data_IF_643131580556
#
_entry.id   IF_643131580556
#
_cell.length_a   1.000
_cell.length_b   1.000
_cell.length_c   1.000
_cell.angle_alpha   90.00
_cell.angle_beta   90.00
_cell.angle_gamma   90.00
#
_symmetry.space_group_name_H-M   'P 1'
#
loop_
_entity.id
_entity.type
_entity.pdbx_description
1 polymer ?
#
# COMPACT_ATOMS: atom_id res chain seq x y z
N UNK A 1 -14.52 24.17 -9.40
CA UNK A 1 -14.60 23.12 -8.86
C UNK A 1 -12.75 23.23 -8.30
N UNK A 2 -12.05 23.82 -9.01
CA UNK A 2 -10.06 23.70 -8.75
C UNK A 2 -10.10 24.63 -7.72
N UNK A 3 -10.73 26.09 -7.81
CA UNK A 3 -10.71 26.60 -6.51
C UNK A 3 -10.89 26.14 -5.06
N UNK A 4 -12.30 25.54 -5.54
CA UNK A 4 -13.00 25.49 -4.23
C UNK A 4 -11.96 24.48 -2.82
N UNK A 5 -11.54 23.21 -4.08
CA UNK A 5 -10.58 21.93 -3.65
C UNK A 5 -9.32 22.52 -3.34
N UNK A 6 -8.53 23.19 -4.05
CA UNK A 6 -7.23 23.94 -3.57
C UNK A 6 -7.55 25.03 -1.82
N UNK A 7 -8.55 25.50 -2.28
CA UNK A 7 -8.97 26.63 -0.71
C UNK A 7 -9.06 25.24 0.51
N UNK A 8 -9.49 24.29 0.35
CA UNK A 8 -10.37 23.63 1.28
C UNK A 8 -8.62 22.90 1.42
N UNK A 9 -8.07 22.28 0.70
CA UNK A 9 -6.63 21.16 0.90
C UNK A 9 -5.19 22.31 1.53
N UNK A 10 -5.50 23.06 1.24
CA UNK A 10 -4.23 24.42 2.09
C UNK A 10 -5.02 24.99 3.30
N UNK A 11 -6.65 24.93 3.79
CA UNK A 11 -7.07 25.18 5.24
C UNK A 11 -6.36 23.73 5.64
N UNK A 12 -6.86 23.19 5.48
CA UNK A 12 -6.29 21.38 6.00
C UNK A 12 -4.78 21.23 6.31
N UNK A 13 -4.14 21.75 5.53
CA UNK A 13 -2.35 22.00 5.77
C UNK A 13 -2.08 20.91 5.17
N UNK A 14 -2.79 20.10 3.65
CA UNK A 14 -2.51 19.27 3.09
C UNK A 14 -1.06 19.27 2.62
N UNK A 15 -0.86 18.41 2.58
CA UNK A 15 1.11 18.23 2.19
C UNK A 15 1.24 16.92 0.86
N UNK A 16 1.34 17.27 -0.30
CA UNK A 16 0.65 16.15 -0.94
C UNK A 16 0.68 16.35 -2.31
N UNK A 17 -0.27 15.70 -3.50
CA UNK A 17 -0.35 15.63 -4.34
C UNK A 17 -1.37 15.06 -4.98
N UNK A 18 -2.90 16.15 -5.65
CA UNK A 18 -4.01 15.51 -6.16
C UNK A 18 -4.07 15.74 -7.56
N UNK A 19 -4.39 14.83 -7.93
CA UNK A 19 -4.52 14.58 -9.76
C UNK A 19 -6.40 14.09 -10.03
N UNK A 20 -7.58 14.88 -9.89
CA UNK A 20 -8.53 14.05 -10.41
C UNK A 20 -8.96 14.78 -11.54
N UNK A 21 -9.72 14.20 -12.86
CA UNK A 21 -10.63 14.41 -13.67
C UNK A 21 -11.69 13.80 -13.35
N UNK A 22 -12.68 14.80 -13.72
CA UNK A 22 -14.29 14.38 -14.32
C UNK A 22 -14.79 13.93 -15.55
N UNK A 23 -15.81 13.38 -15.33
CA UNK A 23 -16.69 13.08 -16.80
C UNK A 23 -16.96 13.96 -17.74
N UNK A 24 -16.39 15.01 -17.72
CA UNK A 24 -16.76 16.15 -18.93
C UNK A 24 -15.26 16.29 -19.20
N UNK A 25 -13.89 15.98 -18.96
CA UNK A 25 -12.75 16.18 -18.76
C UNK A 25 -12.67 17.20 -17.74
N UNK A 26 -12.59 18.28 -16.66
CA UNK A 26 -12.35 19.01 -15.92
C UNK A 26 -11.19 18.09 -15.23
N UNK A 27 -10.11 19.01 -15.30
CA UNK A 27 -8.99 18.19 -14.92
C UNK A 27 -8.32 19.32 -13.01
N UNK A 28 -8.08 18.61 -12.53
CA UNK A 28 -7.77 18.97 -11.12
C UNK A 28 -6.31 18.36 -10.68
N UNK A 29 -5.44 19.47 -11.25
CA UNK A 29 -3.87 18.86 -10.96
C UNK A 29 -3.52 19.96 -9.23
N UNK A 30 -3.33 19.43 -8.26
CA UNK A 30 -3.06 20.37 -7.32
C UNK A 30 -1.39 20.05 -6.49
N UNK A 31 -0.84 20.33 -6.11
CA UNK A 31 0.29 20.02 -5.30
C UNK A 31 0.24 21.33 -4.35
N UNK A 32 0.94 20.68 -2.99
CA UNK A 32 0.52 21.44 -1.94
C UNK A 32 1.75 21.05 -0.96
N UNK A 33 2.63 22.38 -0.32
CA UNK A 33 3.71 21.63 1.01
C UNK A 33 4.96 21.35 -0.08
N UNK A 34 5.74 20.35 0.75
CA UNK A 34 6.98 20.05 0.60
C UNK A 34 7.29 18.70 0.50
N UNK A 35 7.99 18.74 -0.79
CA UNK A 35 8.97 16.93 -1.05
C UNK A 35 9.67 16.78 0.02
N UNK A 36 10.69 18.01 0.54
CA UNK A 36 11.35 17.70 1.60
C UNK A 36 11.45 19.03 2.48
N UNK A 37 10.46 19.02 3.65
CA UNK A 37 10.57 19.67 4.69
C UNK A 37 11.84 20.73 5.13
N UNK A 38 12.83 19.64 5.40
CA UNK A 38 14.22 20.05 6.20
C UNK A 38 14.94 20.89 5.12
N UNK A 39 14.78 20.86 3.90
CA UNK A 39 15.24 21.64 3.15
C UNK A 39 14.79 22.57 2.08
N UNK A 40 13.18 22.45 2.55
CA UNK A 40 12.77 23.61 2.28
C UNK A 40 12.25 23.08 0.50
N UNK A 41 12.17 21.87 0.24
CA UNK A 41 11.95 21.83 -1.40
C UNK A 41 10.46 21.55 -1.50
N UNK A 42 9.66 22.32 -2.48
CA UNK A 42 8.43 22.45 -2.62
C UNK A 42 8.26 20.91 -3.67
N UNK A 43 6.33 20.81 -3.27
CA UNK A 43 6.15 19.52 -4.37
C UNK A 43 5.93 20.26 -5.57
N UNK A 44 5.98 19.58 -6.41
CA UNK A 44 5.90 20.04 -7.40
C UNK A 44 5.01 18.90 -8.69
N UNK A 45 4.34 19.21 -9.85
CA UNK A 45 4.09 18.02 -10.66
C UNK A 45 5.30 16.85 -11.30
N UNK A 46 6.71 17.64 -10.95
CA UNK A 46 7.35 16.54 -11.23
C UNK A 46 8.08 15.65 -10.21
N UNK A 47 7.27 16.29 -8.88
CA UNK A 47 7.86 15.29 -7.50
C UNK A 47 7.25 13.81 -7.94
N UNK A 48 8.16 13.12 -7.63
CA UNK A 48 8.35 11.62 -7.56
C UNK A 48 8.18 11.29 -6.32
N UNK A 49 6.57 10.46 -6.15
CA UNK A 49 6.25 9.92 -4.85
C UNK A 49 6.23 8.23 -4.91
N UNK A 50 6.79 7.83 -3.71
CA UNK A 50 6.93 5.97 -3.19
C UNK A 50 5.43 5.71 -3.58
N UNK A 51 5.07 5.08 -4.80
CA UNK A 51 3.68 4.62 -4.86
C UNK A 51 2.97 3.50 -3.85
N UNK A 52 3.93 2.77 -2.78
CA UNK A 52 4.07 1.32 -2.25
C UNK A 52 3.43 1.03 -3.19
N UNK A 53 2.09 0.01 -2.65
CA UNK A 53 1.65 -1.11 -2.87
C UNK A 53 0.87 -0.90 -4.17
N UNK A 54 0.47 0.65 -4.71
CA UNK A 54 0.30 0.74 -5.56
C UNK A 54 0.49 0.18 -6.68
N UNK A 55 2.08 -0.04 -7.00
CA UNK A 55 2.80 -0.54 -7.49
C UNK A 55 2.29 -1.77 -8.21
N UNK A 56 1.96 -2.39 -7.45
CA UNK A 56 1.27 -4.20 -7.89
C UNK A 56 0.26 -4.14 -8.81
N UNK A 57 -0.20 -2.61 -9.48
CA UNK A 57 -1.40 -2.65 -10.34
C UNK A 57 -0.36 -2.88 -11.39
N UNK A 58 0.76 -2.14 -11.70
CA UNK A 58 2.29 -1.76 -12.65
C UNK A 58 2.49 -3.66 -12.94
N UNK A 59 2.99 -4.39 -11.84
CA UNK A 59 3.62 -5.19 -12.14
C UNK A 59 2.00 -6.71 -12.64
N UNK A 60 1.09 -6.17 -12.02
CA UNK A 60 -0.08 -7.18 -12.84
C UNK A 60 -0.14 -6.86 -13.88
N UNK A 61 -0.11 -5.36 -14.41
CA UNK A 61 -0.15 -5.48 -16.04
C UNK A 61 1.31 -6.10 -16.83
N UNK A 62 2.13 -5.73 -16.34
CA UNK A 62 4.07 -6.48 -16.83
C UNK A 62 3.15 -7.76 -16.96
N UNK A 63 2.71 -8.51 -16.01
CA UNK A 63 2.32 -10.19 -16.26
C UNK A 63 1.14 -10.56 -16.84
N UNK A 64 0.14 -9.50 -17.06
CA UNK A 64 -0.84 -10.05 -17.97
C UNK A 64 -0.46 -9.43 -19.59
N UNK A 65 0.23 -9.04 -20.14
CA UNK A 65 1.17 -8.68 -21.43
C UNK A 65 1.81 -9.81 -21.60
N UNK A 66 2.70 -10.46 -20.74
CA UNK A 66 3.54 -11.68 -20.85
C UNK A 66 2.55 -12.53 -21.15
N UNK A 67 1.43 -12.68 -20.57
CA UNK A 67 0.40 -13.96 -21.02
C UNK A 67 -0.73 -13.74 -22.28
N UNK A 68 -0.49 -12.42 -22.37
CA UNK A 68 -1.05 -12.30 -23.71
C UNK A 68 -0.46 -12.69 -24.96
N UNK A 69 1.03 -12.31 -24.73
CA UNK A 69 2.14 -12.54 -25.46
C UNK A 69 2.51 -14.35 -25.49
N UNK A 70 1.96 -14.63 -24.69
CA UNK A 70 2.23 -16.23 -24.49
C UNK A 70 3.17 -16.64 -24.41
N UNK A 71 3.77 -15.99 -23.72
CA UNK A 71 5.35 -16.45 -23.09
C UNK A 71 5.12 -16.93 -21.27
N UNK A 72 4.30 -16.39 -20.85
CA UNK A 72 3.90 -17.46 -19.39
C UNK A 72 2.37 -17.62 -19.56
N UNK A 73 1.78 -18.59 -18.95
CA UNK A 73 0.32 -18.72 -18.39
C UNK A 73 0.01 -18.34 -17.76
N UNK A 74 -1.60 -17.91 -17.06
CA UNK A 74 -1.89 -17.80 -15.62
C UNK A 74 -1.86 -19.11 -14.79
N UNK A 75 -1.74 -20.50 -15.08
CA UNK A 75 -1.90 -21.92 -14.95
C UNK A 75 -0.52 -22.05 -15.08
N UNK A 76 0.55 -21.64 -14.92
CA UNK A 76 2.38 -22.18 -14.68
C UNK A 76 2.27 -21.86 -13.32
N UNK A 77 2.77 -23.39 -12.82
CA UNK A 77 3.21 -22.92 -11.50
C UNK A 77 4.59 -22.79 -11.34
N UNK A 78 4.29 -22.61 -10.26
CA UNK A 78 5.63 -21.55 -9.08
C UNK A 78 7.03 -22.58 -9.88
N UNK A 79 6.80 -23.93 -9.51
CA UNK A 79 8.06 -24.54 -9.96
C UNK A 79 8.76 -24.91 -11.02
N UNK A 80 7.48 -23.49 -11.96
CA UNK A 80 8.41 -23.20 -13.42
C UNK A 80 10.01 -22.52 -13.23
N UNK A 81 9.60 -21.79 -12.20
CA UNK A 81 10.60 -20.28 -12.09
C UNK A 81 11.64 -20.89 -10.47
N UNK A 82 10.51 -21.25 -9.94
CA UNK A 82 11.65 -21.82 -8.48
C UNK A 82 11.78 -22.75 -7.53
N UNK A 83 12.70 -23.27 -7.75
CA UNK A 83 12.34 -24.65 -6.49
C UNK A 83 11.90 -24.23 -5.65
N UNK A 84 11.01 -25.18 -5.69
CA UNK A 84 9.96 -25.62 -4.46
C UNK A 84 9.20 -26.30 -4.09
N UNK A 85 9.13 -27.48 -3.32
CA UNK A 85 8.46 -28.32 -2.92
C UNK A 85 7.02 -27.97 -2.56
N UNK A 86 7.35 -27.27 -1.60
CA UNK A 86 5.64 -26.90 -1.05
C UNK A 86 4.85 -25.95 -1.30
N UNK A 87 5.47 -24.95 -2.05
CA UNK A 87 4.02 -24.04 -3.32
C UNK A 87 4.27 -24.57 -4.36
N UNK A 88 4.36 -25.73 -4.69
CA UNK A 88 4.43 -26.56 -5.99
C UNK A 88 3.33 -26.31 -7.10
N UNK A 89 1.80 -26.17 -6.29
CA UNK A 89 0.80 -26.28 -6.85
C UNK A 89 0.16 -24.71 -6.91
N UNK A 90 1.16 -23.72 -6.12
CA UNK A 90 0.95 -22.44 -6.78
C UNK A 90 0.74 -22.23 -8.39
N UNK A 91 -0.53 -21.27 -8.49
CA UNK A 91 0.30 -20.86 -9.87
C UNK A 91 -0.16 -19.47 -10.47
N UNK A 92 0.53 -18.66 -11.54
CA UNK A 92 0.89 -17.32 -11.42
C UNK A 92 -0.49 -16.59 -11.27
N UNK A 93 -1.31 -16.94 -11.11
CA UNK A 93 -3.09 -16.50 -10.69
C UNK A 93 -3.02 -16.94 -8.86
N UNK A 94 -2.77 -17.39 -8.66
CA UNK A 94 -2.87 -17.52 -7.13
C UNK A 94 -2.07 -16.02 -6.95
N UNK A 95 -0.63 -15.77 -7.24
CA UNK A 95 0.33 -15.03 -6.91
C UNK A 95 -0.88 -13.49 -7.43
N UNK A 96 -1.31 -13.24 -8.29
CA UNK A 96 -2.14 -11.93 -8.69
C UNK A 96 -3.18 -11.72 -8.18
N UNK A 97 -4.10 -12.94 -7.72
CA UNK A 97 -5.13 -12.66 -6.99
C UNK A 97 -4.90 -13.13 -5.19
N UNK A 98 -3.91 -13.22 -4.85
CA UNK A 98 -3.89 -13.03 -2.84
C UNK A 98 -4.68 -14.63 -2.88
N UNK A 99 -4.68 -15.55 -3.42
CA UNK A 99 -4.69 -16.71 -3.25
C UNK A 99 -4.00 -17.57 -2.79
N UNK A 100 -2.34 -18.23 -3.07
CA UNK A 100 -1.48 -18.50 -2.86
C UNK A 100 -1.19 -19.49 -2.09
N UNK A 101 -1.81 -18.77 -0.20
CA UNK A 101 -1.46 -19.56 1.04
C UNK A 101 0.27 -18.94 1.30
N UNK A 102 0.81 -18.03 0.55
CA UNK A 102 2.33 -17.95 0.49
C UNK A 102 2.15 -16.79 1.78
N UNK A 103 3.55 -17.01 2.85
CA UNK A 103 3.38 -15.82 4.34
C UNK A 103 3.86 -14.90 3.78
N UNK A 104 3.98 -13.56 4.38
CA UNK A 104 4.32 -12.14 3.82
C UNK A 104 5.93 -12.22 4.66
N UNK A 105 6.58 -11.89 3.80
CA UNK A 105 7.96 -11.84 3.84
C UNK A 105 8.08 -9.97 4.37
N UNK A 106 7.59 -9.01 4.89
CA UNK A 106 7.81 -7.96 4.97
C UNK A 106 7.96 -8.03 6.10
N UNK A 107 8.32 -6.78 7.15
CA UNK A 107 8.23 -7.37 8.75
C UNK A 107 9.60 -8.59 9.28
N UNK A 108 9.15 -9.15 8.48
CA UNK A 108 10.44 -10.45 9.16
C UNK A 108 12.10 -10.25 8.87
N UNK A 109 12.80 -9.37 9.62
CA UNK A 109 14.00 -9.13 9.40
C UNK A 109 15.25 -10.00 8.70
N UNK A 110 14.89 -11.30 9.34
CA UNK A 110 15.36 -12.51 8.87
C UNK A 110 15.35 -12.98 7.32
N UNK A 111 14.25 -12.33 6.70
CA UNK A 111 14.29 -12.96 5.12
C UNK A 111 15.48 -12.02 4.07
N UNK A 112 16.47 -12.54 3.77
CA UNK A 112 17.28 -11.72 3.17
C UNK A 112 17.35 -12.48 1.65
N UNK A 113 16.60 -13.39 1.09
CA UNK A 113 16.03 -13.50 -0.12
C UNK A 113 14.65 -14.03 -0.09
N UNK A 114 14.05 -13.62 -0.97
CA UNK A 114 11.94 -14.14 -1.16
C UNK A 114 12.10 -15.33 -1.00
N UNK A 115 12.76 -16.36 -1.48
CA UNK A 115 12.99 -17.77 -2.12
C UNK A 115 13.32 -18.52 -0.44
N UNK A 116 14.01 -18.00 0.44
CA UNK A 116 13.82 -18.27 1.76
C UNK A 116 12.84 -18.57 2.26
N UNK A 117 11.03 -17.82 2.14
CA UNK A 117 9.65 -18.08 2.75
C UNK A 117 9.53 -19.41 1.59
N UNK A 118 9.91 -19.70 0.60
CA UNK A 118 9.75 -21.00 -0.22
C UNK A 118 10.19 -22.11 -0.01
N UNK A 119 11.19 -22.06 0.63
CA UNK A 119 11.93 -23.38 1.46
C UNK A 119 11.70 -23.52 2.72
N UNK A 120 11.10 -22.72 3.68
CA UNK A 120 11.59 -22.32 4.96
C UNK A 120 10.04 -22.49 5.99
N UNK A 121 9.04 -22.02 4.98
CA UNK A 121 7.72 -21.33 5.86
C UNK A 121 6.74 -22.41 5.24
N UNK A 122 5.26 -22.95 6.04
CA UNK A 122 4.50 -23.56 5.48
C UNK A 122 3.22 -22.52 4.90
N UNK A 123 2.67 -23.07 3.83
CA UNK A 123 1.17 -22.23 3.84
C UNK A 123 0.65 -21.62 4.86
N UNK A 124 -0.33 -20.41 4.69
CA UNK A 124 -1.25 -20.52 5.55
C UNK A 124 -2.41 -21.28 5.30
N UNK A 125 -2.76 -22.26 3.81
CA UNK A 125 -3.51 -22.34 3.19
C UNK A 125 -3.96 -22.79 2.09
N UNK A 126 -4.07 -24.07 1.53
CA UNK A 126 -3.33 -24.82 -0.07
C UNK A 126 -4.36 -23.63 -0.52
N UNK A 127 -3.37 -24.01 -1.94
CA UNK A 127 -3.97 -22.47 -2.97
C UNK A 127 -5.06 -22.70 -3.89
N UNK A 128 -5.63 -21.52 -3.86
CA UNK A 128 -7.22 -21.14 -4.07
C UNK A 128 -8.25 -21.50 -3.40
N UNK A 129 -7.90 -21.98 -1.79
CA UNK A 129 -8.55 -22.76 -0.67
C UNK A 129 -9.08 -21.50 -0.04
N UNK A 130 -8.44 -19.87 0.00
CA UNK A 130 -8.54 -19.23 0.62
C UNK A 130 -7.77 -17.99 0.48
N UNK A 131 -8.00 -16.73 0.79
CA UNK A 131 -7.66 -15.61 0.47
C UNK A 131 -6.51 -14.63 1.49
N UNK A 132 -5.50 -14.47 1.22
CA UNK A 132 -5.13 -13.64 1.87
C UNK A 132 -3.76 -12.54 0.98
N UNK A 133 -4.05 -10.98 1.10
CA UNK A 133 -2.79 -10.24 0.72
C UNK A 133 -1.76 -10.43 1.34
N UNK A 134 -0.32 -10.59 0.75
CA UNK A 134 0.65 -10.76 0.76
C UNK A 134 1.64 -10.30 -0.60
N UNK A 135 2.91 -9.40 -0.08
CA UNK A 135 3.43 -8.70 -0.55
C UNK A 135 3.99 -9.93 -1.51
N UNK A 136 4.71 -10.73 -0.77
CA UNK A 136 5.59 -12.12 -1.39
C UNK A 136 5.06 -12.38 -2.56
N UNK A 137 3.75 -12.17 -2.86
CA UNK A 137 3.25 -13.12 -3.93
C UNK A 137 3.79 -11.93 -5.32
N UNK A 138 3.88 -10.64 -5.01
CA UNK A 138 4.15 -9.53 -5.99
C UNK A 138 5.63 -9.81 -6.27
N UNK A 139 6.28 -9.82 -5.39
CA UNK A 139 8.14 -9.72 -5.31
C UNK A 139 8.24 -10.93 -6.28
N UNK A 140 7.73 -12.45 -5.64
CA UNK A 140 7.74 -13.41 -6.93
C UNK A 140 7.10 -13.24 -8.25
N UNK A 141 6.34 -12.52 -8.53
CA UNK A 141 5.78 -11.96 -10.19
C UNK A 141 6.99 -11.02 -10.31
N UNK A 142 6.95 -10.72 -10.02
CA UNK A 142 8.68 -8.99 -10.34
C UNK A 142 9.74 -10.68 -10.54
N UNK A 143 9.82 -11.19 -9.89
CA UNK A 143 11.12 -12.24 -10.10
C UNK A 143 10.73 -13.22 -11.47
N UNK A 144 9.32 -13.75 -11.90
CA UNK A 144 8.92 -14.10 -12.82
C UNK A 144 8.67 -13.15 -14.03
N UNK A 145 8.76 -11.84 -14.05
CA UNK A 145 9.01 -11.07 -15.17
C UNK A 145 10.52 -10.62 -15.58
N UNK A 146 11.15 -10.60 -14.84
CA UNK A 146 12.40 -10.61 -15.02
C UNK A 146 12.96 -11.84 -15.81
N UNK A 147 12.85 -13.14 -15.05
CA UNK A 147 13.29 -14.21 -15.86
C UNK A 147 12.50 -14.44 -16.99
N UNK A 148 11.52 -14.47 -17.27
CA UNK A 148 10.75 -14.61 -18.43
C UNK A 148 10.77 -13.46 -19.63
N UNK A 149 11.27 -12.13 -19.48
CA UNK A 149 11.76 -10.73 -20.33
C UNK A 149 12.88 -10.59 -20.47
N UNK A 150 13.61 -11.72 -19.66
CA UNK A 150 15.20 -11.27 -19.57
C UNK A 150 16.03 -9.64 -19.67
N UNK A 151 15.27 -9.03 -19.08
CA UNK A 151 14.91 -7.79 -18.69
C UNK A 151 14.96 -7.74 -17.19
N UNK A 152 16.09 -5.94 -16.20
CA UNK A 152 15.25 -5.81 -15.08
C UNK A 152 13.96 -5.11 -14.91
N UNK A 153 13.42 -5.41 -14.26
CA UNK A 153 12.59 -5.45 -13.43
C UNK A 153 12.26 -3.41 -13.69
N UNK A 154 13.02 -2.69 -14.12
CA UNK A 154 12.61 -0.90 -14.54
C UNK A 154 12.72 -1.95 -15.79
N UNK A 155 13.19 -2.01 -16.35
CA UNK A 155 14.22 -1.92 -17.92
C UNK A 155 12.60 -2.47 -18.50
N UNK A 156 11.89 -3.49 -18.26
CA UNK A 156 10.49 -3.70 -18.20
C UNK A 156 9.49 -2.72 -18.16
N UNK A 157 8.96 -2.31 -17.10
CA UNK A 157 8.52 -1.17 -16.56
C UNK A 157 8.35 0.30 -17.73
N UNK A 158 9.43 0.32 -17.47
CA UNK A 158 10.20 1.19 -18.91
C UNK A 158 9.22 1.01 -20.22
N UNK A 159 9.79 -0.15 -20.88
CA UNK A 159 9.79 -0.66 -22.09
C UNK A 159 8.17 -1.29 -22.20
N UNK A 160 7.52 -1.65 -21.60
CA UNK A 160 6.10 -1.95 -21.76
C UNK A 160 5.23 -1.30 -20.91
N UNK A 161 4.88 -0.66 -20.16
CA UNK A 161 3.85 0.73 -19.67
C UNK A 161 4.53 1.87 -20.01
N UNK A 162 5.49 2.60 -19.01
CA UNK A 162 6.00 4.11 -19.01
C UNK A 162 6.13 4.51 -20.60
N UNK A 163 6.73 3.60 -21.58
CA UNK A 163 6.89 4.44 -23.23
C UNK A 163 5.74 4.38 -23.68
N UNK A 164 5.13 3.41 -23.91
CA UNK A 164 3.67 3.17 -24.88
C UNK A 164 2.82 4.36 -24.13
N UNK A 165 2.60 4.61 -22.76
CA UNK A 165 1.80 5.57 -22.21
C UNK A 165 2.59 7.02 -21.77
N UNK A 166 3.98 7.11 -22.74
CA UNK A 166 4.77 8.54 -22.31
C UNK A 166 4.48 8.73 -20.60
N UNK A 167 5.13 8.06 -20.02
CA UNK A 167 5.12 8.21 -18.25
C UNK A 167 6.41 8.94 -17.89
N UNK A 168 7.01 9.97 -18.11
CA UNK A 168 7.93 10.68 -18.05
C UNK A 168 8.29 10.37 -16.73
N UNK A 169 7.90 10.34 -15.61
CA UNK A 169 7.84 10.50 -13.80
C UNK A 169 7.48 9.03 -13.61
N UNK A 170 7.54 7.75 -14.07
CA UNK A 170 7.10 6.45 -13.34
C UNK A 170 8.63 5.19 -13.50
N UNK A 171 9.18 5.75 -12.33
CA UNK A 171 10.46 4.30 -12.41
C UNK A 171 11.06 3.75 -10.95
N UNK A 172 10.99 2.62 -11.08
CA UNK A 172 11.95 2.44 -9.36
C UNK A 172 13.40 2.75 -9.19
N UNK A 173 13.68 3.55 -9.93
CA UNK A 173 15.25 4.54 -9.95
C UNK A 173 15.25 5.79 -9.93
N UNK A 174 14.57 6.35 -9.07
CA UNK A 174 14.33 7.82 -8.82
C UNK A 174 15.19 8.53 -9.02
N UNK A 175 16.96 8.73 -8.67
CA UNK A 175 17.98 8.92 -8.83
C UNK A 175 17.85 10.07 -9.67
N UNK A 176 17.51 10.37 -10.88
CA UNK A 176 17.42 12.24 -11.43
C UNK A 176 16.87 12.63 -11.32
N UNK A 177 15.73 12.63 -10.38
CA UNK A 177 14.28 13.15 -10.29
C UNK A 177 14.35 13.85 -8.85
N UNK A 178 13.31 14.95 -8.51
CA UNK A 178 12.79 15.03 -7.08
C UNK A 178 12.38 14.16 -6.13
N UNK A 179 12.04 13.79 -5.29
CA UNK A 179 11.41 13.10 -4.91
C UNK A 179 11.00 13.46 -3.64
N UNK A 180 9.72 12.83 -3.05
CA UNK A 180 8.93 13.09 -2.04
C UNK A 180 9.64 12.44 -0.79
N UNK A 181 10.33 13.21 0.45
CA UNK A 181 11.10 12.35 1.38
C UNK A 181 9.63 12.29 2.43
N UNK A 182 9.71 10.81 2.86
CA UNK A 182 8.68 10.37 3.73
C UNK A 182 8.63 11.02 4.97
N UNK A 183 7.62 11.64 5.73
CA UNK A 183 7.66 12.04 6.99
C UNK A 183 6.81 11.15 8.08
N UNK A 184 7.23 11.12 8.99
CA UNK A 184 6.32 10.58 10.01
C UNK A 184 6.58 12.31 11.36
N UNK A 185 4.93 11.34 11.55
CA UNK A 185 4.61 12.21 12.67
C UNK A 185 5.14 12.30 14.33
N UNK A 186 6.06 13.33 14.91
CA UNK A 186 6.51 12.62 16.25
C UNK A 186 5.34 13.54 17.30
N UNK A 187 4.67 12.52 17.69
CA UNK A 187 3.83 12.84 18.56
C UNK A 187 3.99 13.36 19.80
N UNK A 188 5.22 13.23 20.46
CA UNK A 188 6.01 13.82 21.35
C UNK A 188 6.27 15.17 21.15
N UNK A 189 6.73 15.56 20.36
CA UNK A 189 7.76 17.20 19.92
C UNK A 189 6.50 18.10 19.16
N UNK A 190 5.39 17.08 18.74
CA UNK A 190 4.48 17.75 17.80
C UNK A 190 4.68 18.32 16.45
N UNK A 191 6.07 17.75 15.69
CA UNK A 191 6.48 18.07 14.51
C UNK A 191 6.34 17.13 13.36
N UNK A 192 6.74 17.06 12.45
CA UNK A 192 6.81 15.86 11.46
C UNK A 192 8.43 15.84 11.53
N UNK A 193 9.52 14.69 11.50
CA UNK A 193 10.56 14.35 11.12
C UNK A 193 10.85 13.66 10.46
N UNK A 194 11.72 13.32 9.52
CA UNK A 194 11.89 12.01 8.32
C UNK A 194 11.82 11.40 9.10
N UNK A 195 11.00 10.04 8.26
CA UNK A 195 10.73 8.59 8.67
C UNK A 195 12.58 8.03 9.01
N UNK A 196 13.43 8.42 8.60
CA UNK A 196 14.59 7.91 9.15
C UNK A 196 15.24 8.50 9.77
N UNK A 197 15.00 9.71 10.65
CA UNK A 197 15.24 10.18 12.21
C UNK A 197 14.56 9.29 13.38
N UNK A 198 13.51 8.49 12.89
CA UNK A 198 12.66 7.82 13.82
C UNK A 198 13.54 6.62 14.27
N UNK A 199 13.46 6.28 15.19
CA UNK A 199 14.76 5.36 15.94
C UNK A 199 13.72 3.63 15.54
N UNK A 200 12.75 3.44 14.81
CA UNK A 200 11.96 2.35 14.53
C UNK A 200 12.20 2.15 13.36
N UNK A 201 12.12 3.53 12.09
CA UNK A 201 11.89 3.29 10.91
C UNK A 201 13.41 3.56 10.43
N UNK A 202 14.46 3.61 10.74
CA UNK A 202 15.90 4.55 10.46
C UNK A 202 16.26 3.85 9.60
N UNK A 203 15.81 2.36 9.46
CA UNK A 203 16.45 0.86 8.32
C UNK A 203 15.35 0.83 7.81
N UNK A 204 14.10 1.22 7.40
CA UNK A 204 13.18 0.42 7.15
C UNK A 204 13.24 0.69 5.42
N UNK A 205 14.26 1.29 4.72
CA UNK A 205 14.28 1.71 3.50
C UNK A 205 15.72 0.63 3.30
N UNK A 206 17.18 -0.18 4.05
CA UNK A 206 17.97 -0.91 3.57
C UNK A 206 17.44 -2.15 3.39
N UNK A 207 16.54 -2.49 3.14
CA UNK A 207 16.37 -4.03 2.15
C UNK A 207 15.70 -3.42 0.76
N UNK A 208 17.06 -2.79 -0.16
CA UNK A 208 16.35 -2.65 -1.32
C UNK A 208 16.29 -3.17 -2.56
N UNK A 209 16.29 -4.42 -2.09
CA UNK A 209 16.52 -5.87 -3.18
C UNK A 209 14.95 -6.01 -3.67
N UNK A 210 13.79 -5.84 -3.69
CA UNK A 210 12.32 -6.39 -3.29
C UNK A 210 11.62 -4.90 -4.52
N UNK A 211 11.23 -5.55 -5.08
CA UNK A 211 10.41 -4.71 -6.28
C UNK A 211 9.26 -5.59 -6.57
N UNK A 212 8.13 -5.28 -6.99
CA UNK A 212 6.98 -5.67 -7.92
C UNK A 212 5.17 -5.66 -6.50
N UNK A 213 5.73 -5.98 -5.67
CA UNK A 213 4.97 -5.15 -4.69
C UNK A 213 4.57 -4.11 -4.07
N UNK A 214 5.87 -3.25 -3.98
CA UNK A 214 6.07 -1.63 -4.36
C UNK A 214 7.21 -1.12 -4.69
N UNK A 215 7.84 -0.07 -4.58
CA UNK A 215 9.03 0.23 -5.10
C UNK A 215 9.35 0.99 -6.25
N UNK A 216 7.94 1.55 -6.79
CA UNK A 216 7.93 2.29 -7.89
C UNK A 216 7.57 3.73 -7.54
N UNK A 217 7.86 4.58 -7.97
CA UNK A 217 8.06 6.07 -7.85
C UNK A 217 7.43 6.57 -9.02
N UNK A 218 6.20 7.14 -8.91
CA UNK A 218 5.28 7.90 -9.78
C UNK A 218 4.91 9.49 -9.74
N UNK A 219 4.50 10.33 -10.42
CA UNK A 219 3.66 11.10 -10.18
C UNK A 219 2.08 11.17 -10.31
N UNK A 220 1.32 12.00 -9.60
CA UNK A 220 0.27 11.78 -9.58
C UNK A 220 -0.84 11.82 -11.01
N UNK A 221 -0.15 12.56 -11.77
CA UNK A 221 -0.80 12.87 -13.35
C UNK A 221 -0.32 11.31 -13.82
N UNK A 222 0.99 10.93 -13.85
CA UNK A 222 1.43 9.31 -14.80
C UNK A 222 0.49 8.28 -13.82
N UNK A 223 0.55 8.19 -12.87
CA UNK A 223 -0.69 7.13 -12.50
C UNK A 223 -2.14 7.72 -13.12
N UNK A 224 -2.57 8.39 -13.18
CA UNK A 224 -3.84 9.03 -14.04
C UNK A 224 -3.38 8.45 -15.26
N UNK A 225 -3.05 8.24 -16.21
CA UNK A 225 -2.50 8.01 -17.19
C UNK A 225 -2.41 6.86 -17.41
N UNK A 226 -2.02 6.02 -16.32
CA UNK A 226 -1.46 4.42 -16.13
C UNK A 226 -2.92 3.62 -16.36
N UNK A 227 -3.41 4.08 -15.05
CA UNK A 227 -4.98 3.65 -15.30
C UNK A 227 -5.73 3.65 -16.37
N UNK A 228 -6.02 4.86 -16.50
CA UNK A 228 -7.01 5.11 -17.89
C UNK A 228 -6.36 4.58 -18.98
N UNK A 229 -4.85 4.25 -19.32
CA UNK A 229 -4.52 3.86 -20.45
C UNK A 229 -4.53 1.86 -20.69
N UNK A 230 -4.37 1.66 -19.10
CA UNK A 230 -4.96 0.14 -18.89
C UNK A 230 -6.82 -0.13 -19.45
N UNK A 231 -7.63 0.99 -18.85
CA UNK A 231 -9.12 0.73 -19.03
C UNK A 231 -9.51 0.51 -20.48
N UNK A 232 -8.65 1.41 -21.22
CA UNK A 232 -8.66 1.96 -23.18
C UNK A 232 -8.24 0.70 -24.00
N UNK A 233 -7.59 -0.34 -23.27
CA UNK A 233 -6.86 -1.05 -23.54
C UNK A 233 -5.74 -1.17 -24.22
N UNK A 234 -4.97 -0.23 -24.18
CA UNK A 234 -3.80 0.57 -24.38
C UNK A 234 -2.63 -0.44 -24.33
N UNK A 235 -2.36 -1.27 -23.39
CA UNK A 235 -1.31 -2.01 -22.33
C UNK A 235 -1.98 -3.43 -22.63
N UNK A 236 -3.16 -4.11 -22.89
CA UNK A 236 -3.48 -5.45 -23.27
C UNK A 236 -4.70 -5.36 -23.37
N UNK A 237 -5.62 -6.80 -24.31
CA UNK A 237 -6.86 -6.22 -25.44
C UNK A 237 -7.86 -6.18 -23.91
N UNK A 238 -8.75 -5.65 -23.96
CA UNK A 238 -10.03 -5.23 -23.32
C UNK A 238 -10.75 -6.44 -23.12
N UNK A 239 -10.38 -8.07 -23.69
CA UNK A 239 -10.58 -8.56 -22.84
C UNK A 239 -10.34 -9.39 -21.74
N UNK A 240 -8.88 -9.13 -21.83
CA UNK A 240 -7.64 -8.92 -20.90
C UNK A 240 -8.14 -8.35 -19.19
N UNK A 241 -8.50 -7.04 -20.05
CA UNK A 241 -8.67 -6.12 -18.77
C UNK A 241 -9.87 -6.58 -18.55
N UNK A 242 -10.77 -7.18 -18.78
CA UNK A 242 -12.11 -7.94 -18.18
C UNK A 242 -11.95 -9.16 -17.12
N UNK A 243 -10.84 -9.60 -17.78
CA UNK A 243 -10.41 -10.80 -16.80
C UNK A 243 -9.63 -10.29 -16.02
N UNK A 244 -8.77 -9.18 -15.95
CA UNK A 244 -8.01 -8.75 -14.35
C UNK A 244 -8.92 -7.96 -13.31
N UNK A 245 -10.04 -7.34 -14.21
CA UNK A 245 -10.77 -7.00 -13.43
C UNK A 245 -12.14 -7.52 -12.37
N UNK A 246 -12.32 -9.27 -12.96
CA UNK A 246 -12.85 -10.04 -12.63
C UNK A 246 -12.59 -10.37 -11.12
N UNK A 247 -13.44 -10.27 -10.42
CA UNK A 247 -13.24 -9.94 -8.79
C UNK A 247 -12.48 -11.74 -8.38
N UNK A 248 -11.85 -12.00 -7.72
CA UNK A 248 -11.55 -13.14 -6.58
C UNK A 248 -12.90 -13.86 -6.29
N UNK A 249 -13.36 -15.43 -6.72
CA UNK A 249 -14.17 -16.20 -5.92
C UNK A 249 -14.18 -15.97 -4.28
N UNK A 250 -12.83 -15.34 -3.95
CA UNK A 250 -12.73 -15.71 -2.04
C UNK A 250 -12.39 -14.36 -1.58
N UNK A 251 -12.92 -13.26 -2.46
CA UNK A 251 -12.89 -11.52 -2.58
C UNK A 251 -13.54 -10.78 -3.20
N UNK A 252 -14.09 -10.27 -3.06
CA UNK A 252 -15.36 -9.38 -4.16
C UNK A 252 -14.78 -8.33 -4.30
N UNK A 253 -13.57 -8.08 -3.51
CA UNK A 253 -13.52 -6.36 -4.18
C UNK A 253 -11.99 -7.07 -4.79
N UNK A 254 -11.27 -7.62 -5.05
CA UNK A 254 -10.05 -7.55 -5.23
C UNK A 254 -9.96 -8.58 -6.98
N UNK A 255 -9.17 -8.18 -7.73
CA UNK A 255 -8.88 -8.91 -9.20
C UNK A 255 -7.72 -8.80 -9.69
N UNK A 256 -7.18 -8.94 -10.47
CA UNK A 256 -5.39 -9.46 -10.73
C UNK A 256 -5.03 -7.95 -10.53
N UNK A 257 -4.52 -7.52 -9.36
CA UNK A 257 -3.58 -6.88 -8.58
C UNK A 257 -4.60 -5.06 -8.50
N UNK A 258 -5.29 -5.73 -8.80
CA UNK A 258 -6.43 -4.02 -8.88
C UNK A 258 -7.65 -4.56 -7.59
N UNK A 259 -7.71 -3.20 -6.70
CA UNK A 259 -9.18 -3.40 -6.19
C UNK A 259 -9.99 -2.67 -6.61
N UNK A 260 -11.27 -3.92 -6.78
CA UNK A 260 -12.37 -3.37 -7.53
C UNK A 260 -13.74 -3.15 -6.76
N UNK A 261 -14.25 -2.34 -6.80
CA UNK A 261 -15.29 -1.59 -6.02
C UNK A 261 -16.26 -0.47 -6.74
N UNK A 262 -17.31 -0.72 -6.03
CA UNK A 262 -18.65 -0.01 -6.67
C UNK A 262 -18.55 0.79 -7.98
N UNK A 263 -18.13 0.34 -9.13
CA UNK A 263 -18.32 0.29 -10.31
C UNK A 263 -16.56 1.24 -9.87
N UNK A 264 -15.89 1.16 -9.91
CA UNK A 264 -14.32 2.27 -9.82
C UNK A 264 -13.37 0.77 -9.56
N UNK A 265 -12.04 0.81 -10.01
CA UNK A 265 -11.06 0.11 -9.98
C UNK A 265 -9.61 1.39 -9.50
N UNK A 266 -8.87 0.66 -8.95
CA UNK A 266 -7.46 0.96 -8.65
C UNK A 266 -6.68 0.56 -7.27
N UNK A 267 -5.78 0.67 -6.49
CA UNK A 267 -5.47 0.40 -5.81
C UNK A 267 -4.92 1.55 -4.25
N UNK A 268 -4.84 1.30 -3.12
CA UNK A 268 -4.17 1.75 -2.34
C UNK A 268 -2.53 1.28 -1.89
N UNK A 269 -1.91 2.25 -1.19
CA UNK A 269 -0.68 2.15 -0.92
C UNK A 269 -0.14 2.84 0.07
N UNK A 270 0.07 2.18 1.03
CA UNK A 270 0.97 2.84 2.58
C UNK A 270 2.35 2.15 2.88
N UNK A 271 3.12 3.19 3.04
CA UNK A 271 4.90 2.88 3.17
C UNK A 271 4.87 3.86 4.61
N UNK A 272 5.89 3.66 5.35
CA UNK A 272 6.23 4.35 6.80
C UNK A 272 6.29 6.21 5.92
N UNK A 273 5.51 7.25 6.17
CA UNK A 273 5.72 7.91 5.94
C UNK A 273 4.96 8.79 4.40
N UNK A 274 4.45 7.23 3.71
CA UNK A 274 3.96 8.03 2.53
C UNK A 274 2.32 6.79 2.23
N UNK A 275 1.44 7.67 1.90
CA UNK A 275 0.10 7.14 1.25
C UNK A 275 0.32 7.36 -0.31
N UNK A 276 -0.46 6.31 -1.03
CA UNK A 276 -1.33 6.62 -2.09
C UNK A 276 -2.94 5.82 -2.44
N UNK A 277 -3.25 6.66 -3.35
CA UNK A 277 -4.63 6.10 -3.69
C UNK A 277 -5.29 6.49 -5.34
N UNK A 278 -5.79 5.69 -5.70
CA UNK A 278 -5.90 5.39 -7.32
C UNK A 278 -7.23 5.03 -7.10
N UNK A 279 -8.38 5.91 -7.70
CA UNK A 279 -9.93 5.41 -7.83
C UNK A 279 -9.97 5.97 -9.21
N UNK A 280 -10.64 4.90 -9.94
CA UNK A 280 -10.88 5.07 -11.18
C UNK A 280 -12.17 4.38 -11.92
N UNK A 281 -13.59 5.34 -12.51
CA UNK A 281 -14.12 4.53 -12.51
C UNK A 281 -14.48 3.99 -14.10
N UNK A 282 -14.66 2.55 -13.96
CA UNK A 282 -14.90 2.05 -15.25
C UNK A 282 -15.43 2.02 -16.35
N UNK A 283 -17.20 2.94 -15.53
CA UNK A 283 -18.11 3.28 -16.66
C UNK A 283 -17.63 4.62 -16.79
N UNK A 284 -17.36 6.17 -16.07
CA UNK A 284 -17.51 7.27 -16.62
C UNK A 284 -15.82 7.59 -16.61
N UNK A 285 -14.98 6.68 -16.85
CA UNK A 285 -13.35 7.40 -16.38
C UNK A 285 -13.17 8.49 -15.84
N UNK A 286 -13.74 8.62 -14.66
CA UNK A 286 -13.27 9.84 -13.89
C UNK A 286 -12.30 9.14 -13.10
N UNK A 287 -11.48 9.60 -12.99
CA UNK A 287 -10.33 9.24 -12.04
C UNK A 287 -9.64 10.56 -10.91
N UNK A 288 -9.39 9.83 -9.71
CA UNK A 288 -8.72 10.19 -8.50
C UNK A 288 -7.50 9.87 -8.22
N UNK A 289 -6.29 10.71 -8.27
CA UNK A 289 -5.48 10.07 -7.80
C UNK A 289 -4.79 10.94 -6.18
N UNK A 290 -4.52 10.87 -4.76
CA UNK A 290 -4.15 11.08 -4.12
C UNK A 290 -3.22 11.09 -3.06
N UNK A 291 -2.01 11.54 -3.11
CA UNK A 291 -0.26 10.86 -2.89
C UNK A 291 -0.27 12.32 -1.47
N UNK A 292 0.74 11.61 -1.07
CA UNK A 292 0.85 12.46 0.53
C UNK A 292 2.42 11.36 0.94
N UNK A 293 3.28 12.42 1.25
CA UNK A 293 4.89 12.18 1.83
C UNK A 293 4.97 12.49 3.18
N UNK A 294 3.24 12.23 4.16
CA UNK A 294 3.34 12.86 5.45
C UNK A 294 2.68 11.47 5.68
N UNK A 295 3.34 11.12 7.13
CA UNK A 295 2.17 9.92 7.72
C UNK A 295 0.87 10.66 8.49
N UNK A 296 -0.20 10.38 8.36
CA UNK A 296 -1.70 10.68 8.61
C UNK A 296 -3.02 9.87 9.13
N UNK A 297 -3.74 10.30 9.59
CA UNK A 297 -5.20 9.45 9.81
C UNK A 297 -5.09 8.83 8.92
N UNK A 298 -5.72 7.88 8.66
CA UNK A 298 -6.47 6.87 7.66
C UNK A 298 -8.17 7.69 7.69
N UNK A 299 -9.10 8.35 8.98
CA UNK A 299 -10.20 8.81 8.67
C UNK A 299 -9.89 10.64 7.94
N UNK A 300 -8.68 11.38 7.68
CA UNK A 300 -8.41 12.12 7.13
C UNK A 300 -8.03 11.92 6.45
N UNK A 301 -7.38 11.09 5.44
CA UNK A 301 -7.32 10.82 3.80
C UNK A 301 -8.85 10.06 3.44
N UNK A 302 -9.14 8.92 4.09
CA UNK A 302 -10.79 8.52 3.71
C UNK A 302 -11.41 10.48 3.39
N UNK A 303 -11.48 11.28 4.67
CA UNK A 303 -12.35 12.23 4.00
C UNK A 303 -12.02 13.12 3.10
N UNK A 304 -10.99 13.34 2.54
CA UNK A 304 -10.08 13.86 1.66
C UNK A 304 -10.57 13.31 0.27
N UNK A 305 -10.63 11.79 -0.19
CA UNK A 305 -10.69 11.29 -0.93
C UNK A 305 -12.48 11.51 -1.36
N UNK A 306 -13.54 11.17 -0.10
CA UNK A 306 -14.68 11.46 0.28
C UNK A 306 -15.07 12.88 -0.74
N UNK A 307 -14.46 14.01 -0.06
CA UNK A 307 -14.67 15.24 -1.23
C UNK A 307 -14.03 15.36 -2.63
N UNK A 308 -12.68 14.73 -2.80
CA UNK A 308 -12.09 15.11 -4.27
C UNK A 308 -13.43 14.20 -5.03
N UNK A 309 -14.18 13.27 -4.82
CA UNK A 309 -14.77 12.46 -5.68
C UNK A 309 -16.13 12.96 -5.61
N UNK A 310 -16.76 13.51 -4.61
CA UNK A 310 -18.03 14.70 -4.67
C UNK A 310 -18.05 16.53 -4.12
N UNK A 311 -16.90 16.76 -4.46
CA UNK A 311 -16.56 18.07 -4.23
C UNK A 311 -17.25 19.19 -4.11
N UNK A 312 -19.00 19.03 -4.50
CA UNK A 312 -20.11 19.72 -4.66
C UNK A 312 -21.15 19.36 -3.53
N UNK A 313 -20.99 18.46 -3.26
CA UNK A 313 -22.21 17.25 -2.09
C UNK A 313 -21.34 16.80 -1.19
N UNK A 314 -20.36 16.52 -1.01
CA UNK A 314 -19.28 16.19 0.62
C UNK A 314 -19.27 17.56 1.10
N UNK A 315 -19.76 17.44 2.28
CA UNK A 315 -18.98 17.50 3.82
C UNK A 315 -17.31 18.50 3.75
N UNK A 316 -16.51 19.41 3.73
CA UNK A 316 -15.21 19.65 3.86
C UNK A 316 -14.57 18.76 4.73
N UNK A 317 -13.36 18.21 4.05
CA UNK A 317 -12.78 17.55 5.45
C UNK A 317 -12.76 18.22 6.82
N UNK A 318 -12.84 17.47 7.62
CA UNK A 318 -12.92 18.08 8.89
C UNK A 318 -12.15 16.93 9.90
N UNK A 319 -11.66 15.69 9.71
CA UNK A 319 -10.96 14.83 10.65
C UNK A 319 -9.46 15.38 10.53
N UNK A 320 -9.13 15.39 12.47
CA UNK A 320 -7.65 15.75 12.49
C UNK A 320 -6.51 15.01 11.68
N UNK A 321 -5.72 15.27 11.14
CA UNK A 321 -4.23 14.57 10.54
C UNK A 321 -4.18 14.16 11.14
N UNK A 322 -3.94 14.11 12.63
CA UNK A 322 -3.35 12.82 13.50
C UNK A 322 -3.96 12.44 14.76
N UNK A 323 -4.43 11.45 15.23
CA UNK A 323 -5.05 11.70 16.50
C UNK A 323 -4.47 11.80 17.84
N UNK A 324 -4.97 12.54 18.52
CA UNK A 324 -4.47 12.85 20.02
C UNK A 324 -4.45 11.39 20.54
N UNK A 325 -2.82 12.13 21.36
CA UNK A 325 -2.28 10.93 22.16
C UNK A 325 -2.47 11.60 23.37
N UNK A 326 -2.44 10.77 24.55
CA UNK A 326 -1.95 10.52 26.15
C UNK A 326 -0.74 10.70 26.32
N UNK A 327 -0.28 11.22 27.25
CA UNK A 327 0.64 10.64 27.67
C UNK A 327 1.02 9.45 28.35
N UNK A 328 2.46 9.26 27.97
CA UNK A 328 2.67 7.12 28.34
C UNK A 328 2.54 7.37 29.74
N UNK A 329 1.79 6.21 30.54
CA UNK A 329 1.98 5.90 31.75
C UNK A 329 2.54 4.47 31.88
N UNK A 330 3.58 3.88 31.92
CA UNK A 330 3.97 2.71 32.22
C UNK A 330 3.10 1.32 34.01
N UNK A 331 2.28 2.58 34.15
CA UNK A 331 1.27 1.99 35.11
C UNK A 331 0.24 0.82 34.56
N UNK A 332 0.20 1.39 33.59
CA UNK A 332 -0.90 0.39 32.37
C UNK A 332 -0.51 -1.29 32.40
N UNK A 333 0.74 -1.50 32.35
CA UNK A 333 1.42 -3.10 32.57
C UNK A 333 0.97 -4.24 31.55
N UNK A 334 0.97 -3.38 30.19
CA UNK A 334 0.57 -3.56 29.33
C UNK A 334 2.11 -4.61 28.26
N UNK A 335 2.84 -4.88 29.04
CA UNK A 335 3.98 -5.58 28.47
C UNK A 335 3.59 -6.63 28.50
N UNK A 336 4.22 -7.87 27.68
CA UNK A 336 3.66 -9.33 27.51
C UNK A 336 3.59 -9.89 26.13
N UNK A 337 2.76 -11.12 26.25
CA UNK A 337 2.88 -12.24 24.59
C UNK A 337 0.66 -12.57 24.88
N UNK A 338 0.64 -11.99 24.07
CA UNK A 338 -0.50 -12.45 23.86
C UNK A 338 -1.16 -12.94 22.36
N UNK A 339 -2.58 -13.73 22.61
CA UNK A 339 -3.13 -14.20 21.52
C UNK A 339 -4.82 -14.32 21.45
N UNK A 340 -4.59 -13.73 20.16
CA UNK A 340 -6.11 -13.10 19.79
C UNK A 340 -6.69 -14.49 19.75
N UNK A 341 -8.39 -14.88 19.79
CA UNK A 341 -9.29 -15.48 19.69
C UNK A 341 -10.00 -15.53 18.74
N UNK A 342 -9.07 -15.56 17.34
CA UNK A 342 -9.25 -15.85 16.52
C UNK A 342 -9.19 -17.65 15.67
N UNK A 343 -9.64 -17.67 14.54
CA UNK A 343 -9.12 -19.29 13.84
C UNK A 343 -7.87 -19.34 13.96
N UNK A 344 -7.18 -18.70 13.84
CA UNK A 344 -5.24 -18.86 13.51
C UNK A 344 -4.88 -18.91 14.94
N UNK A 345 -4.96 -18.71 16.08
CA UNK A 345 -4.57 -18.45 16.61
C UNK A 345 -3.36 -17.41 16.96
N UNK A 346 -3.85 -16.04 16.35
CA UNK A 346 -2.68 -15.05 16.10
C UNK A 346 -1.60 -14.74 17.11
N UNK A 347 -1.28 -14.22 17.29
CA UNK A 347 0.05 -14.12 18.76
C UNK A 347 0.38 -12.69 18.44
N UNK A 348 0.32 -11.81 18.97
CA UNK A 348 1.32 -10.27 19.28
C UNK A 348 2.22 -10.10 20.44
N UNK A 349 2.79 -9.28 20.63
CA UNK A 349 4.33 -9.30 21.87
C UNK A 349 4.00 -7.27 21.71
N UNK A 350 3.29 -7.18 23.50
CA UNK A 350 3.96 -6.24 23.61
C UNK A 350 4.91 -5.73 24.54
N UNK A 351 5.83 -4.45 24.39
CA UNK A 351 6.99 -4.65 24.93
C UNK A 351 6.75 -2.94 25.45
N UNK A 352 7.44 -2.65 26.61
CA UNK A 352 7.78 -1.23 26.85
C UNK A 352 8.77 -0.23 26.02
N UNK A 353 8.67 0.72 25.21
CA UNK A 353 9.80 1.29 24.46
C UNK A 353 9.70 2.92 25.06
N UNK A 354 10.53 3.59 24.64
CA UNK A 354 10.92 5.12 24.81
C UNK A 354 9.77 5.81 24.72
N UNK A 355 8.75 6.35 25.74
CA UNK A 355 7.82 6.82 26.10
C UNK A 355 6.42 6.23 25.27
N UNK A 356 6.36 5.36 24.52
CA UNK A 356 5.03 4.46 24.60
C UNK A 356 5.32 3.07 24.81
N UNK A 357 4.21 2.28 24.13
CA UNK A 357 4.62 1.02 23.94
C UNK A 357 4.97 0.79 22.60
N UNK A 358 5.44 -0.69 22.59
CA UNK A 358 5.90 -1.26 20.99
C UNK A 358 5.11 -2.47 21.15
N UNK A 359 4.42 -2.88 20.18
CA UNK A 359 3.45 -4.04 19.72
C UNK A 359 4.31 -4.68 18.51
N UNK A 360 4.40 -6.02 18.48
CA UNK A 360 5.01 -6.58 17.09
C UNK A 360 3.83 -8.00 16.92
N UNK A 361 3.77 -8.28 15.77
CA UNK A 361 3.27 -9.26 15.07
C UNK A 361 4.37 -10.09 15.05
N UNK A 362 4.24 -11.65 14.79
CA UNK A 362 4.95 -12.82 13.95
C UNK A 362 5.72 -12.09 12.90
N UNK A 363 4.78 -11.82 11.98
CA UNK A 363 5.63 -11.44 10.23
C UNK A 363 5.14 -9.73 10.32
N UNK A 364 5.18 -8.88 11.08
CA UNK A 364 5.02 -7.20 10.95
C UNK A 364 6.21 -6.85 11.57
N UNK A 365 6.65 -5.69 11.12
CA UNK A 365 7.51 -4.53 11.49
C UNK A 365 6.86 -3.96 13.29
N UNK A 366 7.84 -3.67 14.15
CA UNK A 366 7.28 -3.09 15.26
C UNK A 366 6.98 -1.81 15.06
N UNK A 367 5.82 -1.68 15.95
CA UNK A 367 5.22 -0.85 15.60
C UNK A 367 4.87 0.40 17.13
N UNK A 368 4.53 1.46 17.32
CA UNK A 368 4.50 2.27 18.37
C UNK A 368 2.74 1.99 18.72
N UNK A 369 2.82 1.49 19.95
CA UNK A 369 0.71 1.38 20.05
C UNK A 369 1.19 2.77 21.42
N UNK A 370 -0.02 3.71 20.87
CA UNK A 370 -0.44 5.02 21.47
C UNK A 370 -1.49 4.62 22.62
N UNK A 371 -1.34 5.30 23.75
CA UNK A 371 -2.61 5.49 24.96
C UNK A 371 -3.61 6.61 24.03
N UNK A 372 -4.93 6.73 23.44
CA UNK A 372 -5.37 7.69 22.74
C UNK A 372 -6.75 7.99 23.61
N UNK A 373 -7.07 6.94 24.76
CA UNK A 373 -8.46 6.73 25.31
C UNK A 373 -7.99 6.37 26.81
N UNK A 374 -8.19 6.39 28.23
CA UNK A 374 -7.97 5.65 29.47
C UNK A 374 -7.95 4.26 28.96
N UNK A 375 -8.59 3.38 28.39
CA UNK A 375 -8.67 1.81 27.85
C UNK A 375 -8.22 1.40 26.63
N UNK A 376 -7.91 2.69 25.80
CA UNK A 376 -7.79 2.40 24.39
C UNK A 376 -6.46 2.63 23.70
N UNK A 377 -5.78 1.76 23.40
CA UNK A 377 -4.61 1.97 22.73
C UNK A 377 -4.54 2.25 21.23
N UNK A 378 -4.09 2.65 20.41
CA UNK A 378 -3.92 2.90 18.80
C UNK A 378 -3.10 2.09 18.54
N UNK A 379 -2.98 0.97 17.45
CA UNK A 379 -1.66 1.20 16.98
C UNK A 379 -1.67 1.75 15.98
N UNK A 380 -0.02 2.58 15.63
CA UNK A 380 0.29 3.40 14.92
C UNK A 380 0.21 3.20 13.01
N UNK A 381 -0.29 4.23 12.49
CA UNK A 381 -0.67 4.33 11.17
C UNK A 381 -1.85 2.83 10.61
N UNK A 382 -2.79 2.12 11.44
CA UNK A 382 -3.53 1.04 11.75
C UNK A 382 -4.72 1.92 11.80
N UNK A 383 -6.12 1.34 10.95
CA UNK A 383 -7.73 1.52 11.60
C UNK A 383 -7.79 0.08 12.85
N UNK A 384 -6.52 0.33 14.01
CA UNK A 384 -6.56 -0.92 14.46
C UNK A 384 -6.20 -0.57 16.10
N UNK A 385 -7.11 -1.24 17.24
CA UNK A 385 -6.72 -0.49 18.54
C UNK A 385 -6.88 -1.75 19.39
N UNK A 386 -6.49 -1.65 20.54
CA UNK A 386 -6.23 -2.34 21.96
C UNK A 386 -7.21 -1.88 22.85
N UNK A 387 -7.88 -2.24 22.90
CA UNK A 387 -9.02 -2.24 24.51
C UNK A 387 -8.81 -2.75 25.44
N UNK A 388 -8.12 -2.44 26.88
CA UNK A 388 -7.33 -3.02 27.69
C UNK A 388 -8.34 -3.76 28.54
N UNK A 389 -9.35 -2.63 28.90
CA UNK A 389 -10.31 -3.14 29.92
C UNK A 389 -11.42 -4.35 29.41
N UNK A 390 -11.79 -4.44 28.32
CA UNK A 390 -12.18 -5.23 27.42
C UNK A 390 -11.90 -6.50 27.20
N UNK A 391 -10.17 -6.73 27.25
CA UNK A 391 -9.79 -7.86 26.49
C UNK A 391 -9.70 -7.84 24.86
N UNK A 392 -10.58 -6.20 24.32
CA UNK A 392 -10.30 -6.70 22.93
C UNK A 392 -9.15 -6.21 21.79
N UNK A 393 -9.30 -6.32 21.14
CA UNK A 393 -8.42 -6.00 19.66
C UNK A 393 -9.41 -5.95 18.64
N UNK A 394 -9.51 -4.34 18.31
CA UNK A 394 -10.46 -4.17 16.93
C UNK A 394 -9.27 -4.02 15.69
N UNK A 395 -10.05 -4.00 14.71
CA UNK A 395 -9.48 -4.28 13.52
C UNK A 395 -10.38 -3.52 12.68
N UNK A 396 -9.62 -2.89 11.62
CA UNK A 396 -11.08 -2.01 11.39
C UNK A 396 -12.74 -2.10 11.18
N UNK A 397 -12.84 -1.91 12.85
CA UNK A 397 -14.10 -1.92 13.72
C UNK A 397 -14.63 -2.98 13.90
N UNK A 398 -13.82 -4.46 13.49
CA UNK A 398 -14.26 -5.48 14.06
C UNK A 398 -13.48 -5.67 15.44
N UNK A 399 -14.10 -6.07 16.77
CA UNK A 399 -13.53 -6.59 17.86
C UNK A 399 -13.26 -8.40 17.87
N UNK A 400 -11.90 -8.39 18.15
CA UNK A 400 -11.73 -10.31 18.26
C UNK A 400 -11.20 -9.79 19.91
N UNK A 401 -11.64 -10.46 20.75
CA UNK A 401 -11.52 -10.85 21.99
C UNK A 401 -9.95 -11.32 21.75
N UNK A 402 -8.62 -11.44 22.82
CA UNK A 402 -7.86 -12.05 23.38
C UNK A 402 -7.42 -11.89 24.57
N UNK A 403 -6.14 -13.06 24.82
CA UNK A 403 -5.79 -13.32 25.93
C UNK A 403 -4.03 -12.91 26.41
N UNK A 404 -3.88 -12.74 27.44
CA UNK A 404 -2.37 -12.91 28.24
C UNK A 404 -1.93 -14.28 28.24
N UNK A 405 -0.65 -14.52 27.32
CA UNK A 405 -0.65 -15.94 27.71
C UNK A 405 0.32 -16.06 29.04
#
# INVERSE_FOLDING_TARGET
MFNSIYSTLEKIQFNGAVYAETSNNEIVDVTIGFADMKNLVPITGETLFNIASLSKMYTAVMVLQLIEQKVIHFKDNLTKWFDTSIFKDVTIEDLLMHTSGIPEYTGNSSVEDIEDILHNKEPYFSPGSGWLYTNTNYVLLAKIIEQASQLSYEDTLQRMIAQPLQLQNTTTKPKSKPTAVGKLFDFINQKYIHVTDDPIFKDIDKKHDFYGDGGIYATAQDIARFVKGFLQGKLVSLEMVNRALAPSPLHSSYGCGFIVQDGSIGHSGGWPGYSSHCLCSVTSGEVTILLTNEEVSPFYEQQILEFLNQPNDSKEPDAPKHPSIMKFNSADNLAGTYQLADEYGTSFIIKEGINSYVISFDDQHDTHLFKVEPNLYWIRNTMSYIHISEGIFIDEGVGIPFHKQ
#
